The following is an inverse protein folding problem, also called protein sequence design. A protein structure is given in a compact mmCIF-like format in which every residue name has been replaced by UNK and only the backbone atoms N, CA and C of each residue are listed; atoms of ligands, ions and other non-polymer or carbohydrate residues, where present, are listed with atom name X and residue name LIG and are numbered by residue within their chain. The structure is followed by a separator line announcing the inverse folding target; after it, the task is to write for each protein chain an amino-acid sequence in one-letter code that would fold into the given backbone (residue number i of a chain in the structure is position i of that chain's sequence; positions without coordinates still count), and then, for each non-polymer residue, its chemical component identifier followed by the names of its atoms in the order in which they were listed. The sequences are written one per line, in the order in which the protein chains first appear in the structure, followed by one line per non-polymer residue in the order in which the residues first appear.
data_IF_348352267215
#
_entry.id   IF_348352267215
#
_cell.length_a   1.000
_cell.length_b   1.000
_cell.length_c   1.000
_cell.angle_alpha   90.00
_cell.angle_beta   90.00
_cell.angle_gamma   90.00
#
_symmetry.space_group_name_H-M   'P 1'
#
loop_
_entity.id
_entity.type
_entity.pdbx_description
1 polymer ?
#
# COMPACT_ATOMS: atom_id res chain seq x y z
N UNK A 1 -20.71 -3.91 -26.54
CA UNK A 1 -20.22 -3.21 -25.29
C UNK A 1 -20.02 -1.55 -26.19
N UNK A 2 -20.61 -0.69 -25.41
CA UNK A 2 -20.14 0.82 -26.25
C UNK A 2 -19.08 1.16 -25.16
N UNK A 3 -18.35 2.32 -26.40
CA UNK A 3 -17.33 2.75 -25.89
C UNK A 3 -17.55 3.24 -24.42
N UNK A 4 -18.37 4.25 -24.01
CA UNK A 4 -18.69 4.55 -23.05
C UNK A 4 -18.85 3.60 -21.72
N UNK A 5 -20.12 2.34 -22.08
CA UNK A 5 -19.60 1.36 -21.13
C UNK A 5 -18.31 0.93 -20.46
N UNK A 6 -17.55 0.76 -21.21
CA UNK A 6 -16.13 0.11 -21.10
C UNK A 6 -14.95 0.89 -20.43
N UNK A 7 -15.15 2.25 -20.38
CA UNK A 7 -14.56 3.52 -19.83
C UNK A 7 -15.25 3.69 -18.50
N UNK A 8 -16.63 3.95 -18.63
CA UNK A 8 -17.33 3.43 -16.74
C UNK A 8 -16.75 2.57 -16.01
N UNK A 9 -16.67 0.89 -16.96
CA UNK A 9 -16.11 -0.34 -16.10
C UNK A 9 -14.17 0.03 -15.74
N UNK A 10 -13.58 0.74 -16.87
CA UNK A 10 -12.33 0.97 -16.03
C UNK A 10 -12.33 2.39 -14.90
N UNK A 11 -13.40 3.47 -14.74
CA UNK A 11 -13.15 4.04 -14.26
C UNK A 11 -13.67 3.41 -12.41
N UNK A 12 -14.70 2.78 -12.66
CA UNK A 12 -14.64 1.75 -11.35
C UNK A 12 -13.10 0.70 -10.87
N UNK A 13 -12.83 0.34 -11.63
CA UNK A 13 -11.61 -0.56 -11.41
C UNK A 13 -10.40 0.59 -10.97
N UNK A 14 -10.39 1.45 -11.38
CA UNK A 14 -9.14 2.27 -11.56
C UNK A 14 -9.33 2.96 -9.59
N UNK A 15 -10.89 3.35 -9.46
CA UNK A 15 -11.13 3.64 -8.00
C UNK A 15 -10.76 2.78 -7.27
N UNK A 16 -11.07 1.40 -7.40
CA UNK A 16 -11.16 0.04 -6.31
C UNK A 16 -9.56 -0.09 -6.05
N UNK A 17 -8.41 0.55 -7.06
CA UNK A 17 -7.35 -0.01 -6.90
C UNK A 17 -6.97 1.43 -5.93
N UNK A 18 -7.24 2.82 -6.51
CA UNK A 18 -6.89 3.80 -5.37
C UNK A 18 -6.92 3.81 -4.08
N UNK A 19 -8.46 3.06 -3.72
CA UNK A 19 -8.98 2.78 -2.62
C UNK A 19 -8.45 1.76 -1.52
N UNK A 20 -8.22 0.36 -2.42
CA UNK A 20 -7.10 -0.31 -1.63
C UNK A 20 -5.41 0.67 -1.23
N UNK A 21 -5.03 1.03 -2.32
CA UNK A 21 -3.55 2.01 -2.48
C UNK A 21 -4.08 2.54 -0.61
N UNK A 22 -5.13 3.23 -0.80
CA UNK A 22 -5.31 3.88 0.56
C UNK A 22 -5.48 3.30 1.57
N UNK A 23 -6.10 2.26 2.19
CA UNK A 23 -6.41 0.93 2.69
C UNK A 23 -5.06 0.31 3.46
N UNK A 24 -4.10 0.24 1.97
CA UNK A 24 -2.31 0.21 2.11
C UNK A 24 -1.47 0.86 3.19
N UNK A 25 -2.25 2.18 2.73
CA UNK A 25 -1.13 3.53 3.71
C UNK A 25 -1.84 3.85 4.78
N UNK A 26 -3.34 3.40 5.41
CA UNK A 26 -3.49 3.12 6.37
C UNK A 26 -3.20 2.20 7.30
N UNK A 27 -2.79 0.70 7.00
CA UNK A 27 -2.00 0.20 7.52
C UNK A 27 -0.61 0.29 7.65
N UNK A 28 0.42 1.14 6.50
CA UNK A 28 1.44 1.70 7.24
C UNK A 28 1.69 2.10 8.37
N UNK A 29 0.54 3.43 8.64
CA UNK A 29 0.45 4.42 9.45
C UNK A 29 -0.12 3.64 10.53
N UNK A 30 -0.89 2.90 11.44
CA UNK A 30 -1.15 2.03 12.06
C UNK A 30 -0.24 0.98 12.28
N UNK A 31 0.33 0.34 11.92
CA UNK A 31 1.52 -0.13 12.20
C UNK A 31 3.17 0.73 12.22
N UNK A 32 3.04 1.90 11.75
CA UNK A 32 4.00 2.90 12.38
C UNK A 32 3.91 3.15 13.79
N UNK A 33 1.97 3.82 13.86
CA UNK A 33 1.77 4.10 15.46
C UNK A 33 2.08 2.81 16.27
N UNK A 34 1.90 1.57 16.14
CA UNK A 34 2.16 0.35 17.10
C UNK A 34 3.83 0.37 16.82
N UNK A 35 4.13 0.41 16.32
CA UNK A 35 5.80 0.64 16.64
C UNK A 35 6.39 1.74 17.41
N UNK A 36 5.50 2.80 17.23
CA UNK A 36 5.98 3.84 17.98
C UNK A 36 5.74 3.43 19.24
N UNK A 37 4.20 3.47 20.24
CA UNK A 37 3.51 3.81 20.98
C UNK A 37 3.60 2.13 21.68
N UNK A 38 3.54 1.12 20.87
CA UNK A 38 4.16 -0.24 21.64
C UNK A 38 5.69 -0.71 21.42
N UNK A 39 6.47 -0.28 20.75
CA UNK A 39 8.07 -0.35 20.52
C UNK A 39 8.83 -1.02 21.97
N UNK A 40 8.32 -0.21 22.98
CA UNK A 40 9.28 -0.61 24.55
C UNK A 40 8.89 -2.05 24.82
N UNK A 41 6.79 -2.37 24.70
CA UNK A 41 6.02 -3.05 25.29
C UNK A 41 6.39 -4.60 24.22
N UNK A 42 6.74 -4.12 23.09
CA UNK A 42 6.73 -5.76 22.12
C UNK A 42 7.96 -5.92 22.29
N UNK A 43 9.17 -5.18 22.51
CA UNK A 43 10.15 -5.13 22.66
C UNK A 43 10.68 -5.86 23.94
N UNK A 44 9.86 -5.93 24.99
CA UNK A 44 10.09 -6.53 25.98
C UNK A 44 9.74 -8.11 25.84
N UNK A 45 8.28 -7.76 24.96
CA UNK A 45 7.77 -9.25 25.49
C UNK A 45 8.08 -9.87 23.95
N UNK A 46 8.88 -9.68 23.51
CA UNK A 46 9.51 -10.14 21.68
C UNK A 46 10.98 -10.96 22.40
N UNK A 47 11.55 -10.18 23.33
CA UNK A 47 13.16 -10.28 23.60
C UNK A 47 13.25 -10.98 24.92
N UNK A 48 11.97 -11.65 25.62
CA UNK A 48 12.16 -13.04 26.41
C UNK A 48 11.85 -13.98 25.24
N UNK A 49 11.29 -14.32 23.97
CA UNK A 49 10.89 -15.59 23.27
C UNK A 49 12.08 -15.62 22.09
N UNK A 50 12.65 -14.13 22.19
CA UNK A 50 14.11 -14.07 21.04
C UNK A 50 14.98 -13.54 21.04
N UNK A 51 16.12 -13.88 21.14
CA UNK A 51 17.26 -12.87 21.82
C UNK A 51 18.07 -11.71 20.57
N UNK A 52 16.61 -11.05 20.20
CA UNK A 52 16.49 -10.02 19.27
C UNK A 52 17.12 -8.52 20.08
N UNK A 53 18.23 -8.24 19.44
CA UNK A 53 18.40 -6.61 19.75
C UNK A 53 18.03 -5.90 19.15
N UNK A 54 17.65 -4.00 19.83
CA UNK A 54 16.72 -3.14 19.51
C UNK A 54 16.69 -2.71 17.91
N UNK A 55 18.43 -3.22 17.45
CA UNK A 55 18.71 -2.66 16.37
C UNK A 55 17.86 -4.03 15.17
N UNK A 56 18.35 -5.22 15.06
CA UNK A 56 17.96 -6.03 14.76
C UNK A 56 15.84 -6.32 14.39
N UNK A 57 15.37 -5.52 15.64
CA UNK A 57 13.90 -5.22 15.58
C UNK A 57 13.48 -4.18 14.85
N UNK A 58 14.53 -3.56 14.67
CA UNK A 58 13.84 -1.97 13.84
C UNK A 58 14.18 -2.23 12.39
N UNK A 59 15.32 -3.19 12.23
CA UNK A 59 15.78 -3.90 10.87
C UNK A 59 14.25 -4.25 9.75
N UNK A 60 13.79 -5.49 10.72
CA UNK A 60 12.90 -6.33 10.66
C UNK A 60 11.84 -5.38 10.42
N UNK A 61 11.33 -4.33 11.11
CA UNK A 61 10.19 -3.73 11.23
C UNK A 61 10.29 -2.50 9.75
N UNK A 62 11.50 -2.11 9.15
CA UNK A 62 11.96 -1.24 8.35
C UNK A 62 11.37 -2.71 7.43
N UNK A 63 11.94 -3.31 7.01
CA UNK A 63 12.28 -3.92 5.78
C UNK A 63 10.74 -4.67 5.73
N UNK A 64 9.79 -4.83 6.56
CA UNK A 64 8.24 -4.82 6.74
C UNK A 64 7.79 -3.37 6.20
N UNK A 65 7.65 -2.68 5.95
CA UNK A 65 7.07 -1.37 5.76
C UNK A 65 7.73 -1.44 4.15
N UNK A 66 8.98 -1.50 3.95
CA UNK A 66 9.25 -1.49 2.96
C UNK A 66 8.50 -2.19 2.08
N UNK A 67 8.63 -3.25 2.46
CA UNK A 67 7.88 -4.52 1.31
C UNK A 67 5.96 -3.82 1.40
N UNK A 68 5.62 -3.53 2.22
CA UNK A 68 4.25 -3.20 2.18
C UNK A 68 4.22 -2.22 1.35
N UNK A 69 5.06 -1.01 1.36
CA UNK A 69 4.80 0.39 0.34
C UNK A 69 5.18 -0.16 -0.70
N UNK A 70 6.50 -1.16 -1.30
CA UNK A 70 6.72 -1.73 -2.44
C UNK A 70 5.21 -2.22 -3.14
N UNK A 71 4.89 -3.33 -2.18
CA UNK A 71 3.49 -4.00 -2.67
C UNK A 71 2.27 -2.93 -2.87
N UNK A 72 2.00 -1.92 -2.28
CA UNK A 72 1.11 -1.14 -2.65
C UNK A 72 1.13 -0.08 -3.80
N UNK A 73 2.75 0.49 -3.95
CA UNK A 73 2.92 0.87 -5.51
C UNK A 73 2.83 -0.01 -6.43
N UNK A 74 3.67 -0.93 -6.52
CA UNK A 74 3.21 -2.25 -7.50
C UNK A 74 2.04 -2.91 -8.12
N UNK A 75 1.18 -3.24 -6.96
CA UNK A 75 0.19 -3.86 -7.13
C UNK A 75 -0.89 -2.91 -7.15
N UNK A 76 -0.97 -1.80 -7.02
CA UNK A 76 -1.94 -1.13 -6.80
C UNK A 76 -2.00 0.56 -7.32
N UNK A 77 -1.01 1.53 -7.04
CA UNK A 77 -1.09 2.51 -7.96
C UNK A 77 -0.04 2.42 -9.51
N UNK A 78 0.68 1.34 -9.51
CA UNK A 78 1.20 1.16 -11.54
C UNK A 78 -0.38 0.60 -12.19
N UNK A 79 -1.27 0.21 -12.15
CA UNK A 79 -2.18 -0.45 -12.78
C UNK A 79 -3.38 1.22 -12.33
N UNK A 80 -3.43 1.50 -11.37
CA UNK A 80 -4.39 2.53 -11.52
C UNK A 80 -3.91 3.61 -12.71
N UNK A 81 -2.51 4.00 -12.29
CA UNK A 81 -1.85 5.11 -13.51
C UNK A 81 -2.18 4.62 -14.52
N UNK A 82 -1.80 3.06 -15.04
CA UNK A 82 -1.94 2.68 -16.12
C UNK A 82 -3.22 2.90 -16.76
N UNK A 83 -4.36 2.81 -16.08
CA UNK A 83 -6.08 3.26 -16.50
C UNK A 83 -6.27 4.11 -16.88
N UNK A 84 -5.75 5.21 -15.48
CA UNK A 84 -6.06 6.83 -16.01
C UNK A 84 -5.25 7.36 -17.20
N UNK A 85 -3.85 7.15 -17.36
CA UNK A 85 -3.66 7.02 -18.80
C UNK A 85 -3.87 6.90 -20.09
N UNK A 86 -4.93 5.58 -20.27
CA UNK A 86 -5.43 5.11 -21.09
C UNK A 86 -6.79 5.72 -21.21
N UNK A 87 -7.52 5.81 -20.18
CA UNK A 87 -9.02 6.63 -20.26
C UNK A 87 -8.65 8.57 -20.48
N UNK A 88 -7.44 8.88 -20.61
CA UNK A 88 -7.62 10.11 -20.65
C UNK A 88 -6.79 10.26 -22.28
N UNK A 89 -5.97 9.71 -22.73
CA UNK A 89 -5.83 8.90 -23.90
C UNK A 89 -7.30 9.25 -24.81
N UNK A 90 -8.26 8.39 -24.56
CA UNK A 90 -9.57 8.32 -25.07
C UNK A 90 -10.36 9.70 -25.32
N UNK A 91 -10.08 10.58 -24.11
CA UNK A 91 -10.98 12.00 -24.20
C UNK A 91 -10.03 13.04 -25.04
N UNK A 92 -8.97 12.58 -25.43
CA UNK A 92 -8.36 13.63 -26.58
C UNK A 92 -8.13 12.75 -28.01
N UNK A 93 -8.68 11.79 -28.43
CA UNK A 93 -9.30 11.18 -29.89
C UNK A 93 -10.58 11.59 -30.44
N UNK A 94 -10.57 12.51 -30.83
CA UNK A 94 -12.66 12.91 -31.83
C UNK A 94 -12.71 11.88 -31.98
#
# INVERSE_FOLDING_TARGET
MNADEMSNGLDVVAEILLRCFLFSLALLIVWFMSYVVGGDWIYSIHSKWFDLSKHEFALMNYYGMALVKLCAIVFFLLPYGSIKLMLRKKNFSP
#
